data_IF_894410057950
#
_entry.id   IF_894410057950
#
_cell.length_a   1.000
_cell.length_b   1.000
_cell.length_c   1.000
_cell.angle_alpha   90.00
_cell.angle_beta   90.00
_cell.angle_gamma   90.00
#
_symmetry.space_group_name_H-M   'P 1'
#
loop_
_entity.id
_entity.type
_entity.pdbx_description
1 polymer ?
#
# COMPACT_ATOMS: atom_id res chain seq x y z
N UNK A 1 -12.90 -3.21 5.94
CA UNK A 1 -11.86 -2.10 6.02
C UNK A 1 -11.78 -1.42 7.41
N UNK A 2 -10.75 -2.10 7.95
CA UNK A 2 -10.11 -1.92 9.01
C UNK A 2 -8.41 -1.32 9.57
N UNK A 3 -8.32 -0.67 10.24
CA UNK A 3 -6.80 -0.12 10.73
C UNK A 3 -6.13 0.26 12.12
N UNK A 4 -5.49 0.14 12.45
CA UNK A 4 -5.27 0.75 13.93
C UNK A 4 -4.18 1.33 14.25
N UNK A 5 -4.22 2.10 15.34
CA UNK A 5 -2.76 2.59 15.88
C UNK A 5 -2.16 2.62 16.69
N UNK A 6 -0.96 2.08 17.20
CA UNK A 6 -0.25 1.85 18.06
C UNK A 6 0.65 3.00 18.67
N UNK A 7 0.83 3.35 19.89
CA UNK A 7 1.50 4.54 20.25
C UNK A 7 1.66 4.22 21.55
N UNK A 8 2.82 4.88 22.28
CA UNK A 8 3.50 4.98 23.41
C UNK A 8 2.14 5.90 24.03
N UNK A 9 2.02 4.93 25.91
CA UNK A 9 1.05 5.56 26.74
C UNK A 9 1.70 6.54 27.68
N UNK A 10 2.46 7.60 27.80
CA UNK A 10 3.21 7.72 28.61
C UNK A 10 2.50 9.38 28.68
N UNK A 11 1.10 9.24 29.61
CA UNK A 11 0.44 10.33 30.44
C UNK A 11 0.87 10.32 31.72
N UNK A 12 2.19 10.74 32.26
CA UNK A 12 2.16 11.61 33.32
C UNK A 12 1.85 13.33 33.39
N UNK A 13 0.24 13.30 33.65
CA UNK A 13 -0.47 14.46 34.64
C UNK A 13 -1.16 15.08 33.04
N UNK A 14 -1.44 14.84 32.18
CA UNK A 14 -2.10 15.12 30.76
C UNK A 14 -3.14 14.30 30.06
N UNK A 15 -4.01 14.86 29.47
CA UNK A 15 -4.86 14.11 28.51
C UNK A 15 -4.04 13.16 27.17
N UNK A 16 -3.54 11.69 27.76
CA UNK A 16 -3.53 11.29 27.11
C UNK A 16 -3.77 11.13 25.47
N UNK A 17 -2.58 10.98 24.32
CA UNK A 17 -2.96 10.68 23.11
C UNK A 17 -4.30 10.20 22.73
N UNK A 18 -4.07 8.99 23.58
CA UNK A 18 -5.48 7.82 23.25
C UNK A 18 -6.81 8.74 23.82
N UNK A 19 -6.86 9.30 24.40
CA UNK A 19 -7.65 10.45 24.83
C UNK A 19 -8.47 11.51 22.97
N UNK A 20 -7.16 12.09 23.41
CA UNK A 20 -7.59 12.93 21.90
C UNK A 20 -7.95 11.98 20.68
N UNK A 21 -7.15 10.82 19.91
CA UNK A 21 -7.60 10.16 19.35
C UNK A 21 -9.07 9.21 18.96
N UNK A 22 -9.92 9.38 20.14
CA UNK A 22 -11.18 8.48 20.62
C UNK A 22 -11.88 9.60 20.25
N UNK A 23 -11.39 11.37 20.46
CA UNK A 23 -12.26 12.35 20.55
C UNK A 23 -12.56 12.40 19.09
N UNK A 24 -11.17 12.23 18.25
CA UNK A 24 -12.05 12.79 16.62
C UNK A 24 -12.43 11.59 16.17
N UNK A 25 -12.03 10.47 16.47
CA UNK A 25 -12.83 8.98 15.89
C UNK A 25 -14.25 9.16 16.23
N UNK A 26 -15.12 9.41 17.45
CA UNK A 26 -16.22 9.65 18.25
C UNK A 26 -17.42 10.61 17.04
N UNK A 27 -16.46 11.03 16.62
CA UNK A 27 -17.36 12.36 15.75
C UNK A 27 -16.97 12.17 14.13
N UNK A 28 -15.70 11.24 13.67
CA UNK A 28 -15.04 11.19 12.29
C UNK A 28 -15.85 9.99 11.84
N UNK A 29 -15.40 8.77 12.61
CA UNK A 29 -16.23 7.40 11.89
C UNK A 29 -15.42 6.63 13.12
N UNK A 30 -16.54 6.79 13.75
CA UNK A 30 -17.22 6.25 15.23
C UNK A 30 -16.21 5.15 15.65
N UNK A 31 -16.60 3.84 14.70
CA UNK A 31 -15.33 2.42 14.97
C UNK A 31 -15.76 1.52 13.47
N UNK A 32 -14.95 0.75 13.38
CA UNK A 32 -14.80 -0.07 11.96
C UNK A 32 -16.35 -1.04 12.30
N UNK A 33 -16.39 -1.34 11.04
CA UNK A 33 -17.36 -2.61 11.31
C UNK A 33 -17.45 -3.61 12.05
N UNK A 34 -18.45 -4.24 12.72
CA UNK A 34 -17.85 -5.30 13.82
C UNK A 34 -17.40 -6.85 12.91
N UNK A 35 -18.36 -6.79 11.74
CA UNK A 35 -17.58 -7.78 10.47
C UNK A 35 -16.53 -7.43 10.18
N UNK A 36 -15.85 -6.22 10.26
CA UNK A 36 -14.40 -5.98 9.80
C UNK A 36 -13.47 -6.15 11.01
N UNK A 37 -13.74 -6.06 12.13
CA UNK A 37 -13.29 -6.25 13.44
C UNK A 37 -12.88 -7.54 13.88
N UNK A 38 -14.35 -8.54 13.45
CA UNK A 38 -14.27 -10.41 13.21
C UNK A 38 -13.07 -10.98 12.53
N UNK A 39 -13.15 -9.92 10.95
CA UNK A 39 -12.42 -10.67 10.34
C UNK A 39 -10.89 -10.20 10.19
N UNK A 40 -10.46 -9.39 10.80
CA UNK A 40 -9.25 -8.99 11.03
C UNK A 40 -8.89 -10.07 12.32
N UNK A 41 -9.31 -9.90 13.33
CA UNK A 41 -8.92 -10.78 14.32
C UNK A 41 -8.67 -11.78 13.81
N UNK A 42 -9.40 -13.00 12.93
CA UNK A 42 -9.14 -14.40 12.61
C UNK A 42 -7.76 -13.82 11.56
N UNK A 43 -7.24 -12.79 10.47
CA UNK A 43 -6.40 -12.81 10.52
C UNK A 43 -5.29 -12.79 10.77
N UNK A 44 -5.15 -12.39 12.17
CA UNK A 44 -4.18 -12.09 12.99
C UNK A 44 -3.62 -13.54 13.97
N UNK A 45 -4.56 -14.55 13.38
CA UNK A 45 -4.33 -15.89 13.82
C UNK A 45 -3.16 -16.81 13.35
N UNK A 46 -2.96 -18.10 13.80
CA UNK A 46 -2.25 -18.66 13.39
C UNK A 46 -2.32 -18.95 11.79
N UNK A 47 -3.49 -19.50 11.48
CA UNK A 47 -4.44 -20.32 10.19
C UNK A 47 -4.33 -18.79 9.25
N UNK A 48 -4.86 -17.44 10.06
CA UNK A 48 -4.57 -16.52 9.27
C UNK A 48 -3.56 -15.93 8.32
N UNK A 49 -1.96 -15.93 9.39
CA UNK A 49 -0.98 -16.19 9.14
C UNK A 49 -0.48 -16.53 8.36
N UNK A 50 -0.80 -17.78 7.92
CA UNK A 50 -0.48 -18.88 6.90
C UNK A 50 -1.16 -18.74 5.68
N UNK A 51 -2.71 -18.39 5.74
CA UNK A 51 -3.17 -17.73 4.42
C UNK A 51 -2.60 -16.45 3.62
N UNK A 52 -2.19 -15.52 4.92
CA UNK A 52 -1.74 -14.39 4.01
C UNK A 52 -0.08 -14.74 3.48
N UNK A 53 0.82 -15.35 4.23
CA UNK A 53 2.05 -15.58 3.58
C UNK A 53 1.80 -16.48 2.45
N UNK A 54 0.95 -17.49 2.27
CA UNK A 54 0.68 -18.03 0.98
C UNK A 54 0.23 -17.02 -0.57
N UNK A 55 -0.60 -15.95 -0.04
CA UNK A 55 -1.11 -14.87 -1.04
C UNK A 55 0.45 -14.18 -1.48
N UNK A 56 1.04 -13.74 -0.17
CA UNK A 56 2.31 -13.08 -0.34
C UNK A 56 3.28 -13.87 -1.58
N UNK A 57 3.68 -14.87 -1.20
CA UNK A 57 4.47 -15.59 -2.11
C UNK A 57 3.92 -15.81 -3.51
N UNK A 58 2.43 -15.95 -3.97
CA UNK A 58 2.25 -16.16 -5.26
C UNK A 58 2.22 -15.08 -6.01
N UNK A 59 2.95 -13.68 -5.41
CA UNK A 59 3.53 -12.52 -5.96
C UNK A 59 4.36 -12.25 -6.64
N UNK A 60 5.70 -13.44 -6.12
CA UNK A 60 7.32 -13.78 -6.69
C UNK A 60 7.00 -13.54 -8.23
N UNK A 61 6.15 -14.26 -8.95
CA UNK A 61 6.04 -14.50 -10.41
C UNK A 61 5.99 -12.97 -11.18
N UNK A 62 5.03 -12.48 -10.25
CA UNK A 62 4.34 -10.89 -10.71
C UNK A 62 5.66 -9.98 -10.36
N UNK A 63 6.07 -9.97 -9.45
CA UNK A 63 7.37 -8.90 -8.90
C UNK A 63 8.40 -9.14 -10.21
N UNK A 64 8.27 -10.16 -10.27
CA UNK A 64 10.27 -11.07 -11.24
C UNK A 64 9.37 -10.51 -12.94
N UNK A 65 8.03 -10.35 -13.03
CA UNK A 65 7.33 -10.00 -14.32
C UNK A 65 7.74 -8.82 -14.87
N UNK A 66 7.26 -7.91 -13.57
CA UNK A 66 7.10 -6.38 -13.78
C UNK A 66 8.37 -5.77 -14.02
N UNK A 67 9.33 -6.04 -13.17
CA UNK A 67 11.36 -5.73 -13.00
C UNK A 67 11.90 -6.23 -14.24
N UNK A 68 11.31 -7.48 -14.77
CA UNK A 68 11.82 -8.14 -16.00
C UNK A 68 11.02 -6.94 -17.57
N UNK A 69 10.19 -6.40 -17.52
CA UNK A 69 9.11 -5.28 -18.49
C UNK A 69 9.52 -3.87 -18.18
N UNK A 70 9.98 -3.68 -16.93
CA UNK A 70 10.91 -2.02 -16.38
C UNK A 70 12.17 -2.15 -16.91
N UNK A 71 12.61 -3.53 -17.05
CA UNK A 71 14.02 -3.81 -17.18
C UNK A 71 14.91 -2.52 -18.31
N UNK A 72 14.27 -2.02 -19.15
CA UNK A 72 14.95 -0.93 -20.07
C UNK A 72 15.02 0.36 -19.32
N UNK A 73 13.82 0.55 -18.56
CA UNK A 73 13.83 1.96 -17.72
C UNK A 73 15.11 1.92 -16.87
N UNK A 74 15.13 0.60 -15.84
CA UNK A 74 16.29 0.35 -15.46
C UNK A 74 17.68 0.68 -16.00
N UNK A 75 17.81 0.38 -17.09
CA UNK A 75 19.37 0.50 -17.79
C UNK A 75 19.42 1.65 -18.12
N UNK A 76 18.54 2.53 -18.38
CA UNK A 76 18.66 3.58 -19.13
C UNK A 76 18.80 5.11 -17.82
N UNK A 77 18.95 4.42 -16.70
CA UNK A 77 18.99 5.85 -16.17
C UNK A 77 19.03 5.19 -14.26
N UNK A 78 18.28 4.36 -13.87
CA UNK A 78 17.73 3.41 -12.72
C UNK A 78 16.61 4.36 -12.56
N UNK A 79 15.57 4.33 -13.33
CA UNK A 79 14.83 5.06 -13.43
C UNK A 79 13.36 3.93 -12.74
N UNK A 80 13.92 3.01 -11.93
CA UNK A 80 12.91 2.25 -11.35
C UNK A 80 13.11 1.92 -10.27
N UNK A 81 12.49 2.00 -8.76
CA UNK A 81 12.57 1.74 -7.33
C UNK A 81 11.00 1.23 -6.76
N UNK A 82 11.89 0.21 -5.74
CA UNK A 82 10.58 -0.56 -5.26
C UNK A 82 10.28 -1.97 -5.63
N UNK A 83 9.24 -2.75 -5.00
CA UNK A 83 9.43 -3.65 -5.14
C UNK A 83 10.30 -4.91 -3.91
N UNK A 84 10.83 -4.47 -3.10
CA UNK A 84 11.55 -5.21 -1.75
C UNK A 84 10.16 -5.48 -0.94
N UNK A 85 8.92 -4.50 -0.62
CA UNK A 85 8.22 -5.03 0.44
C UNK A 85 6.55 -4.57 -0.14
N UNK A 86 6.22 -3.58 -0.27
CA UNK A 86 5.15 -3.21 -1.22
C UNK A 86 5.02 -3.72 -2.66
N UNK A 87 3.33 -3.73 -2.90
CA UNK A 87 3.03 -4.33 -3.98
C UNK A 87 3.15 -3.33 -5.08
N UNK A 88 4.01 -2.23 -5.54
CA UNK A 88 3.96 -1.13 -6.03
C UNK A 88 5.68 -0.72 -6.57
N UNK A 89 5.37 -0.29 -7.75
CA UNK A 89 7.01 0.06 -8.36
C UNK A 89 7.08 1.22 -8.86
N UNK A 90 8.12 2.41 -8.31
CA UNK A 90 7.89 3.31 -8.89
C UNK A 90 8.63 3.74 -9.94
N UNK A 91 8.59 3.61 -11.22
CA UNK A 91 8.72 4.17 -12.23
C UNK A 91 8.83 5.53 -13.11
N UNK A 92 10.07 6.02 -12.91
CA UNK A 92 10.38 7.57 -13.80
C UNK A 92 10.11 7.20 -14.85
N UNK A 93 9.54 8.16 -16.03
CA UNK A 93 8.97 8.31 -17.68
C UNK A 93 10.85 8.95 -17.81
N UNK A 94 11.45 8.67 -18.62
CA UNK A 94 12.04 8.90 -19.65
C UNK A 94 12.38 10.61 -20.09
N UNK A 95 13.71 11.17 -19.82
CA UNK A 95 13.78 12.33 -20.07
C UNK A 95 12.61 13.10 -21.53
N UNK A 96 12.58 13.89 -21.47
CA UNK A 96 11.60 14.34 -22.27
C UNK A 96 10.31 14.36 -22.90
N UNK A 97 9.95 13.45 -21.64
CA UNK A 97 8.53 12.98 -21.11
C UNK A 97 7.96 13.54 -20.13
N UNK A 98 8.22 15.32 -19.38
CA UNK A 98 7.70 15.35 -18.66
C UNK A 98 6.15 15.85 -17.89
N UNK A 99 5.34 15.27 -19.02
CA UNK A 99 3.89 15.89 -18.99
C UNK A 99 2.96 13.94 -18.48
N UNK A 100 3.48 13.91 -17.63
CA UNK A 100 2.98 12.61 -17.05
C UNK A 100 1.39 11.85 -16.98
N UNK A 101 0.81 12.97 -16.56
CA UNK A 101 -0.86 13.09 -17.09
C UNK A 101 -1.00 12.67 -18.62
N UNK A 102 -0.02 12.95 -19.74
CA UNK A 102 -0.32 13.14 -21.15
C UNK A 102 -0.28 11.65 -21.43
N UNK A 103 0.91 11.44 -20.61
CA UNK A 103 1.61 9.75 -20.79
C UNK A 103 0.35 9.18 -19.82
N UNK A 104 0.05 9.30 -18.76
CA UNK A 104 -0.89 8.64 -18.45
C UNK A 104 -2.62 8.35 -19.40
N UNK A 105 -2.92 9.16 -19.64
CA UNK A 105 -4.39 9.45 -20.68
C UNK A 105 -3.81 8.45 -21.97
N UNK A 106 -2.27 8.01 -22.57
CA UNK A 106 -2.20 7.55 -23.50
C UNK A 106 -2.04 6.70 -23.32
N UNK A 107 -1.78 5.97 -21.99
CA UNK A 107 -1.37 4.63 -21.91
C UNK A 107 -2.87 3.67 -21.54
N UNK A 108 -4.11 4.18 -20.79
CA UNK A 108 -5.21 4.56 -20.60
C UNK A 108 -5.71 4.09 -21.97
N UNK A 109 -5.88 5.57 -22.50
CA UNK A 109 -6.72 5.21 -24.01
C UNK A 109 -6.06 4.44 -25.20
N UNK A 110 -4.86 4.40 -24.97
CA UNK A 110 -4.61 3.74 -26.26
C UNK A 110 -3.97 2.23 -25.67
N UNK A 111 -3.68 1.66 -24.51
CA UNK A 111 -3.23 0.54 -24.31
C UNK A 111 -4.01 -0.34 -23.30
N UNK A 112 -5.06 0.32 -22.66
CA UNK A 112 -5.92 -0.05 -21.61
C UNK A 112 -4.84 -0.13 -19.93
N UNK A 113 -4.27 0.53 -20.10
CA UNK A 113 -2.85 -0.07 -19.06
C UNK A 113 -3.55 1.52 -18.35
N UNK A 114 -3.76 1.47 -16.95
CA UNK A 114 -4.06 2.68 -15.81
C UNK A 114 -2.84 2.01 -14.53
N UNK A 115 -1.99 3.16 -14.49
CA UNK A 115 -0.94 2.94 -13.12
C UNK A 115 -1.61 4.23 -12.22
N UNK A 116 -0.73 4.42 -11.02
CA UNK A 116 -0.91 5.42 -10.11
C UNK A 116 0.20 6.38 -10.06
#
# INVERSE_FOLDING_TARGET
RVGYLAYRNDAAGGTSLAAELLKVQDTTVICPTQLSQHVALSALSAEGCAYVKEKIAGLEGNRAAVLDALSPLSEAGGLVAGGEGAIYFWARLPPGLEDDEHVFEWLVRRHKVCVI
#
